data_IF_694243812537
#
_entry.id   IF_694243812537
#
_cell.length_a   1.000
_cell.length_b   1.000
_cell.length_c   1.000
_cell.angle_alpha   90.00
_cell.angle_beta   90.00
_cell.angle_gamma   90.00
#
_symmetry.space_group_name_H-M   'P 1'
#
loop_
_entity.id
_entity.type
_entity.pdbx_description
1 polymer ?
#
# COMPACT_ATOMS: atom_id res chain seq x y z
N UNK A 1 -24.77 49.51 -1.68
CA UNK A 1 -23.84 49.21 -0.77
C UNK A 1 -24.18 48.07 -0.44
N UNK A 2 -23.62 46.99 -1.02
CA UNK A 2 -23.50 45.54 -1.00
C UNK A 2 -22.30 44.43 0.01
N UNK A 3 -22.95 44.43 1.15
CA UNK A 3 -21.77 43.76 2.26
C UNK A 3 -21.61 42.56 1.48
N UNK A 4 -19.99 42.42 1.18
CA UNK A 4 -19.59 40.98 0.99
C UNK A 4 -19.92 40.27 2.37
N UNK A 5 -20.16 38.96 2.14
CA UNK A 5 -19.66 37.80 2.84
C UNK A 5 -18.65 37.58 3.31
N UNK A 6 -19.17 37.90 4.83
CA UNK A 6 -18.21 37.16 5.82
C UNK A 6 -17.75 35.58 5.72
N UNK A 7 -16.41 35.66 4.94
CA UNK A 7 -15.71 34.19 4.34
C UNK A 7 -16.07 33.55 5.98
N UNK A 8 -16.62 32.29 6.15
CA UNK A 8 -16.35 31.01 6.98
C UNK A 8 -14.94 30.80 6.93
N UNK A 9 -14.49 31.49 8.46
CA UNK A 9 -13.31 30.98 8.73
C UNK A 9 -13.10 29.02 8.82
N UNK A 10 -12.97 28.88 7.76
CA UNK A 10 -13.07 27.14 7.76
C UNK A 10 -12.40 26.80 9.22
N UNK A 11 -13.21 26.08 9.84
CA UNK A 11 -12.91 25.09 10.91
C UNK A 11 -11.03 25.04 11.49
N UNK A 12 -10.86 25.30 12.33
CA UNK A 12 -9.06 25.05 12.36
C UNK A 12 -8.96 23.75 12.40
N UNK A 13 -7.82 23.21 11.66
CA UNK A 13 -7.49 21.97 11.46
C UNK A 13 -7.26 21.30 12.97
N UNK A 14 -8.34 20.35 13.16
CA UNK A 14 -8.14 19.63 14.41
C UNK A 14 -7.19 18.93 14.85
N UNK A 15 -6.30 18.82 13.58
CA UNK A 15 -4.53 17.71 13.50
C UNK A 15 -3.50 18.80 12.96
N UNK A 16 -3.04 18.48 13.12
CA UNK A 16 -1.48 19.52 12.66
C UNK A 16 -0.58 18.82 11.46
N UNK A 17 -0.50 17.06 11.50
CA UNK A 17 -0.43 16.74 10.88
C UNK A 17 -0.82 15.37 10.00
N UNK A 18 -0.24 14.96 9.11
CA UNK A 18 -1.05 13.87 8.65
C UNK A 18 -0.20 13.08 7.57
N UNK A 19 -0.40 11.94 7.56
CA UNK A 19 0.73 11.28 6.72
C UNK A 19 0.07 9.89 6.02
N UNK A 20 0.65 9.35 4.68
CA UNK A 20 0.00 8.22 3.81
C UNK A 20 1.52 7.93 3.63
N UNK A 21 0.91 6.38 3.53
CA UNK A 21 1.86 5.35 2.63
C UNK A 21 1.45 5.53 1.19
N UNK A 22 2.20 5.06 -0.01
CA UNK A 22 2.34 4.48 -0.66
C UNK A 22 2.89 2.92 -1.60
N UNK A 23 2.14 1.68 -1.09
CA UNK A 23 2.76 0.53 -1.38
C UNK A 23 2.85 0.26 -2.95
N UNK A 24 4.08 0.20 -3.28
CA UNK A 24 4.68 -0.24 -4.81
C UNK A 24 5.11 -1.45 -4.90
N UNK A 25 5.31 -2.17 -5.93
CA UNK A 25 5.76 -3.69 -6.03
C UNK A 25 7.35 -3.71 -6.52
N UNK A 26 8.33 -4.11 -6.00
CA UNK A 26 9.32 -4.22 -5.93
C UNK A 26 10.13 -4.64 -7.60
N UNK A 27 8.79 -5.45 -8.12
CA UNK A 27 9.53 -6.02 -9.06
C UNK A 27 8.60 -5.57 -10.46
N UNK A 28 8.01 -4.70 -10.38
CA UNK A 28 7.29 -3.74 -11.39
C UNK A 28 6.90 -2.86 -11.26
N UNK A 29 7.58 -1.69 -10.30
CA UNK A 29 6.96 -0.51 -10.10
C UNK A 29 5.27 -0.25 -9.88
N UNK A 30 4.65 -1.19 -9.88
CA UNK A 30 3.22 -0.72 -10.01
C UNK A 30 2.41 -0.64 -8.53
N UNK A 31 1.48 0.12 -8.18
CA UNK A 31 0.93 0.32 -7.37
C UNK A 31 0.27 -1.04 -7.23
N UNK A 32 0.33 -1.16 -5.36
CA UNK A 32 0.07 -2.89 -4.98
C UNK A 32 -1.52 -2.53 -4.48
N UNK A 33 -2.72 -3.26 -4.98
CA UNK A 33 -4.03 -2.60 -4.78
C UNK A 33 -4.50 -3.41 -4.23
N UNK A 34 -5.76 -3.70 -2.92
CA UNK A 34 -6.11 -4.48 -2.50
C UNK A 34 -5.56 -5.40 -1.37
N UNK A 35 -4.43 -4.71 -1.57
CA UNK A 35 -3.36 -5.43 -0.43
C UNK A 35 -3.30 -5.26 1.21
N UNK A 36 -3.90 -6.38 1.78
CA UNK A 36 -3.86 -5.60 3.08
C UNK A 36 -2.66 -5.07 3.92
N UNK A 37 -2.73 -4.24 4.72
CA UNK A 37 -1.59 -3.29 5.63
C UNK A 37 -2.41 -3.25 7.19
N UNK A 38 -1.29 -2.84 8.13
CA UNK A 38 -1.09 -2.84 9.16
C UNK A 38 -0.30 -1.39 9.68
N UNK A 39 -1.04 -0.37 10.09
CA UNK A 39 -0.46 1.07 10.56
C UNK A 39 -0.30 0.92 12.19
N UNK A 40 0.63 1.26 12.37
CA UNK A 40 1.33 1.21 14.29
C UNK A 40 1.40 2.71 14.31
N UNK A 41 0.57 3.67 15.03
CA UNK A 41 1.34 4.95 15.80
C UNK A 41 2.30 4.71 17.02
N UNK A 42 2.51 6.32 16.45
CA UNK A 42 3.19 6.83 17.76
C UNK A 42 2.93 6.23 19.24
N UNK A 43 1.81 6.24 19.02
CA UNK A 43 1.25 5.85 20.60
C UNK A 43 1.11 4.33 20.88
N UNK A 44 1.51 3.86 19.31
CA UNK A 44 1.11 2.05 19.93
C UNK A 44 -0.54 1.90 19.14
N UNK A 45 -1.01 2.76 18.58
CA UNK A 45 -2.16 2.39 18.38
C UNK A 45 -2.19 1.23 16.42
N UNK A 46 -2.63 0.03 16.43
CA UNK A 46 -2.83 -0.36 15.27
C UNK A 46 -4.03 -0.09 14.66
N UNK A 47 -3.67 -0.18 13.50
CA UNK A 47 -4.60 0.38 12.38
C UNK A 47 -4.82 -0.44 11.17
N UNK A 48 -5.45 -1.39 11.15
CA UNK A 48 -5.29 -2.47 10.22
C UNK A 48 -5.90 -1.81 8.60
N UNK A 49 -5.72 -2.17 7.45
CA UNK A 49 -6.29 -1.51 6.24
C UNK A 49 -6.15 -2.38 4.88
N UNK A 50 -6.32 -1.75 4.04
CA UNK A 50 -6.32 -2.25 2.25
C UNK A 50 -5.97 -1.08 1.80
N UNK A 51 -5.21 -1.45 0.64
CA UNK A 51 -4.69 0.10 -0.15
C UNK A 51 -5.85 0.03 -1.17
N UNK A 52 -5.77 1.36 -1.52
CA UNK A 52 -6.37 1.62 -2.67
C UNK A 52 -6.38 1.18 -3.89
N UNK A 53 -7.04 1.69 -4.95
CA UNK A 53 -6.43 1.35 -6.42
C UNK A 53 -5.16 2.19 -6.74
N UNK A 54 -4.67 2.56 -6.04
CA UNK A 54 -3.43 3.20 -6.57
C UNK A 54 -2.59 3.49 -5.75
N UNK A 55 -2.59 2.17 -5.11
CA UNK A 55 -1.25 1.35 -3.90
C UNK A 55 -1.62 2.67 -2.47
N UNK A 56 -2.38 3.12 -2.17
CA UNK A 56 -2.14 4.16 -0.98
C UNK A 56 -2.71 3.65 0.58
N UNK A 57 -2.39 3.91 1.16
CA UNK A 57 -2.98 3.26 2.47
C UNK A 57 -3.70 4.35 2.66
N UNK A 58 -5.11 4.50 4.18
CA UNK A 58 -5.46 5.46 4.41
C UNK A 58 -4.77 6.58 4.93
N UNK A 59 -4.95 8.12 5.14
CA UNK A 59 -4.63 8.89 5.87
C UNK A 59 -4.45 8.78 7.15
N UNK A 60 -3.67 8.55 8.13
CA UNK A 60 -3.57 8.93 9.10
C UNK A 60 -3.16 10.11 9.49
N UNK A 61 -4.04 10.78 10.34
CA UNK A 61 -4.27 12.41 11.39
C UNK A 61 -3.67 12.17 12.89
N UNK A 62 -2.61 12.84 13.37
CA UNK A 62 -1.98 13.78 14.70
C UNK A 62 -2.31 14.57 15.14
N UNK A 63 -2.43 14.59 16.56
CA UNK A 63 -2.10 16.39 16.43
C UNK A 63 -0.52 16.44 17.34
N UNK A 64 0.27 15.90 16.98
CA UNK A 64 1.69 15.34 17.02
C UNK A 64 2.49 15.23 15.70
N UNK A 65 3.82 15.48 15.80
CA UNK A 65 4.51 14.80 14.90
C UNK A 65 5.11 13.45 15.54
N UNK A 66 4.27 12.45 14.67
CA UNK A 66 4.87 10.89 15.03
C UNK A 66 5.07 10.12 14.15
N UNK A 67 5.63 8.89 14.34
CA UNK A 67 6.70 7.98 13.36
C UNK A 67 5.72 6.73 13.25
N UNK A 68 5.31 6.59 12.00
CA UNK A 68 4.16 5.19 11.78
C UNK A 68 5.05 4.46 11.15
N UNK A 69 4.62 3.27 12.01
CA UNK A 69 5.31 1.94 11.18
C UNK A 69 4.22 1.42 10.60
N UNK A 70 4.61 1.01 9.23
CA UNK A 70 3.98 0.16 8.39
C UNK A 70 4.20 -1.33 8.18
N UNK A 71 3.48 -2.01 8.22
CA UNK A 71 3.49 -3.92 8.40
C UNK A 71 2.60 -4.25 7.22
N UNK A 72 3.02 -4.96 6.41
CA UNK A 72 2.58 -5.11 5.17
C UNK A 72 1.99 -6.79 5.74
N UNK A 73 1.41 -8.00 5.56
CA UNK A 73 1.30 -9.30 5.77
C UNK A 73 1.92 -9.77 4.62
N UNK A 74 3.37 -9.97 4.72
CA UNK A 74 4.23 -10.65 3.77
C UNK A 74 3.00 -11.53 2.79
N UNK A 75 2.89 -11.11 1.29
CA UNK A 75 2.28 -11.94 0.59
C UNK A 75 2.52 -13.32 0.69
N UNK A 76 2.02 -14.34 0.74
CA UNK A 76 2.52 -15.56 0.21
C UNK A 76 2.74 -15.91 -0.71
N UNK A 77 3.76 -16.36 -1.10
CA UNK A 77 4.53 -16.10 -2.49
C UNK A 77 3.30 -16.84 -3.17
N UNK A 78 2.93 -16.06 -4.28
CA UNK A 78 2.09 -16.88 -5.31
C UNK A 78 2.57 -18.59 -5.53
N UNK A 79 1.63 -19.57 -5.74
CA UNK A 79 1.86 -20.60 -5.49
C UNK A 79 2.37 -21.23 -6.58
N UNK A 80 3.77 -21.57 -6.96
CA UNK A 80 4.16 -21.31 -8.55
C UNK A 80 2.75 -23.12 -8.90
N UNK A 81 2.47 -22.77 -9.71
CA UNK A 81 1.50 -23.85 -10.06
C UNK A 81 2.82 -25.02 -10.97
N UNK A 82 3.13 -26.25 -10.56
CA UNK A 82 4.08 -26.64 -10.71
C UNK A 82 3.08 -27.68 -12.04
N UNK A 83 3.19 -27.20 -13.31
CA UNK A 83 1.95 -27.86 -14.22
C UNK A 83 3.13 -29.23 -14.45
N UNK A 84 2.48 -29.90 -14.21
CA UNK A 84 2.54 -31.75 -14.98
C UNK A 84 2.79 -32.05 -16.23
N UNK A 85 3.80 -32.23 -17.26
CA UNK A 85 3.63 -32.26 -18.73
C UNK A 85 3.01 -34.03 -18.40
N UNK A 86 1.77 -34.20 -18.90
CA UNK A 86 1.21 -36.00 -19.21
C UNK A 86 1.91 -36.54 -20.13
N UNK A 87 3.39 -36.81 -19.92
CA UNK A 87 4.02 -37.50 -20.99
C UNK A 87 5.70 -37.27 -20.50
N UNK A 88 6.14 -37.95 -19.52
CA UNK A 88 7.06 -38.81 -19.39
C UNK A 88 7.44 -37.89 -17.65
N UNK A 89 7.82 -38.82 -16.37
CA UNK A 89 8.19 -38.41 -15.60
C UNK A 89 9.18 -37.59 -15.08
N UNK A 90 9.74 -36.05 -15.48
CA UNK A 90 11.03 -35.86 -15.63
C UNK A 90 10.70 -34.11 -15.05
N UNK A 91 10.50 -33.65 -13.84
CA UNK A 91 10.36 -32.03 -14.10
C UNK A 91 11.70 -31.23 -14.67
N UNK A 92 11.41 -30.48 -15.53
CA UNK A 92 12.49 -29.84 -16.18
C UNK A 92 12.01 -28.69 -15.58
N UNK A 93 13.40 -27.82 -15.09
CA UNK A 93 13.00 -26.12 -15.14
C UNK A 93 13.52 -25.72 -16.22
N UNK A 94 12.77 -24.65 -16.67
CA UNK A 94 12.60 -23.73 -17.59
C UNK A 94 12.79 -22.38 -17.43
N UNK A 95 13.86 -21.93 -17.15
CA UNK A 95 14.20 -20.39 -17.05
C UNK A 95 14.21 -19.90 -19.11
N UNK A 96 13.34 -19.23 -18.85
CA UNK A 96 12.88 -18.21 -19.81
C UNK A 96 13.98 -16.81 -19.49
N UNK A 97 15.42 -17.92 -20.55
CA UNK A 97 16.50 -16.39 -21.00
C UNK A 97 15.71 -15.52 -21.93
N UNK A 98 14.76 -14.69 -21.54
CA UNK A 98 15.26 -13.83 -22.99
C UNK A 98 16.46 -13.05 -23.82
N UNK A 99 16.95 -13.72 -24.28
CA UNK A 99 17.93 -13.22 -25.50
C UNK A 99 17.28 -12.35 -26.63
N UNK A 100 17.20 -10.85 -26.01
CA UNK A 100 16.87 -9.91 -27.14
C UNK A 100 18.10 -9.96 -28.79
N UNK A 101 17.95 -10.21 -29.26
CA UNK A 101 18.52 -10.31 -30.90
C UNK A 101 18.38 -8.47 -31.44
#
# INVERSE_FOLDING_TARGET
>A
MTDHITGKKSAGALFDYSARYTLLSEQSDKPLVDVPYTITTGDGQVIPGKTDALGRTMTVQSAAEENLQLSSPETPPKPKQTLYQASDNTPVEHVMEFTEE
#
